data_IF_605295068208
#
_entry.id   IF_605295068208
#
_cell.length_a   1.000
_cell.length_b   1.000
_cell.length_c   1.000
_cell.angle_alpha   90.00
_cell.angle_beta   90.00
_cell.angle_gamma   90.00
#
_symmetry.space_group_name_H-M   'P 1'
#
loop_
_entity.id
_entity.type
_entity.pdbx_description
1 polymer ?
#
# COMPACT_ATOMS: atom_id res chain seq x y z
N UNK A 1 32.46 -2.21 -8.26
CA UNK A 1 31.04 -1.83 -8.36
C UNK A 1 31.41 -0.55 -7.33
N UNK A 2 30.31 0.71 -8.06
CA UNK A 2 30.28 2.18 -7.46
C UNK A 2 28.79 2.03 -7.23
N UNK A 3 28.30 2.90 -6.01
CA UNK A 3 26.87 3.34 -5.29
C UNK A 3 27.14 4.55 -5.73
N UNK A 4 25.78 5.01 -6.57
CA UNK A 4 26.24 6.22 -6.97
C UNK A 4 24.60 7.72 -6.41
N UNK A 5 24.12 6.41 -5.98
CA UNK A 5 22.60 7.17 -5.20
C UNK A 5 22.17 6.57 -4.20
N UNK A 6 21.62 7.05 -3.44
CA UNK A 6 20.73 6.56 -1.95
C UNK A 6 20.02 5.60 -2.52
N UNK A 7 19.60 5.35 -3.52
CA UNK A 7 18.54 3.98 -3.70
C UNK A 7 19.12 2.90 -3.41
N UNK A 8 18.20 1.99 -2.41
CA UNK A 8 18.25 0.41 -2.61
C UNK A 8 17.83 -0.01 -3.95
N UNK A 9 17.33 0.60 -4.70
CA UNK A 9 17.22 -0.58 -6.16
C UNK A 9 18.72 -0.11 -6.69
N UNK A 10 19.45 0.73 -6.51
CA UNK A 10 21.12 0.72 -7.35
C UNK A 10 21.89 -0.40 -6.47
N UNK A 11 21.39 -0.64 -5.26
CA UNK A 11 22.39 -1.89 -4.67
C UNK A 11 21.87 -3.13 -4.99
N UNK A 12 20.34 -3.49 -5.20
CA UNK A 12 20.18 -4.67 -5.32
C UNK A 12 20.17 -4.90 -6.65
N UNK A 13 20.56 -4.12 -7.72
CA UNK A 13 21.10 -4.06 -9.13
C UNK A 13 22.22 -4.48 -9.45
N UNK A 14 23.82 -4.04 -8.59
CA UNK A 14 24.73 -3.87 -8.16
C UNK A 14 25.02 -5.51 -7.43
N UNK A 15 24.12 -5.75 -6.57
CA UNK A 15 24.22 -7.02 -6.01
C UNK A 15 23.55 -8.30 -7.18
N UNK A 16 22.72 -7.66 -8.18
CA UNK A 16 22.41 -8.68 -9.04
C UNK A 16 23.48 -9.24 -10.07
N UNK A 17 24.03 -8.17 -10.31
CA UNK A 17 25.29 -7.81 -11.27
C UNK A 17 26.26 -8.79 -10.69
N UNK A 18 26.47 -8.48 -9.68
CA UNK A 18 27.74 -9.15 -9.12
C UNK A 18 27.41 -10.71 -8.83
N UNK A 19 26.33 -10.96 -8.57
CA UNK A 19 26.15 -12.82 -8.31
C UNK A 19 26.15 -13.23 -9.91
N UNK A 20 25.44 -12.33 -11.31
CA UNK A 20 25.88 -13.22 -12.00
C UNK A 20 27.39 -13.21 -12.94
N UNK A 21 28.04 -11.96 -12.59
CA UNK A 21 29.43 -12.48 -12.78
C UNK A 21 30.21 -13.33 -12.22
N UNK A 22 29.54 -13.80 -11.06
CA UNK A 22 30.53 -15.01 -10.50
C UNK A 22 29.90 -16.32 -11.00
N UNK A 23 28.99 -16.35 -10.97
CA UNK A 23 27.85 -17.51 -11.82
C UNK A 23 28.24 -17.91 -13.47
N UNK A 24 28.65 -16.77 -14.44
CA UNK A 24 29.28 -16.99 -15.27
C UNK A 24 30.78 -17.46 -15.58
N UNK A 25 31.89 -16.77 -14.31
CA UNK A 25 33.09 -17.20 -14.65
C UNK A 25 33.48 -17.05 -15.62
N UNK A 26 32.93 -15.93 -16.82
CA UNK A 26 33.55 -15.74 -17.86
C UNK A 26 32.98 -16.87 -19.21
N UNK A 27 32.56 -17.39 -18.97
CA UNK A 27 31.13 -18.32 -20.17
C UNK A 27 30.24 -17.20 -20.32
N UNK A 28 29.49 -17.71 -21.60
CA UNK A 28 28.17 -17.23 -22.01
C UNK A 28 27.20 -17.46 -21.39
N UNK A 29 26.33 -16.70 -20.59
CA UNK A 29 25.08 -16.78 -19.81
C UNK A 29 23.60 -18.09 -20.37
N UNK A 30 23.96 -18.97 -19.12
CA UNK A 30 22.64 -19.36 -19.44
C UNK A 30 21.61 -19.43 -18.45
N UNK A 31 20.46 -19.56 -18.84
CA UNK A 31 19.07 -19.34 -18.20
C UNK A 31 19.32 -20.15 -16.05
N UNK A 32 20.22 -21.65 -16.11
CA UNK A 32 20.36 -21.94 -15.20
C UNK A 32 21.36 -21.11 -14.09
N UNK A 33 22.54 -19.87 -14.72
CA UNK A 33 23.09 -18.87 -14.69
C UNK A 33 22.15 -18.50 -13.90
N UNK A 34 21.90 -17.35 -14.31
CA UNK A 34 20.61 -16.39 -14.21
C UNK A 34 19.83 -16.94 -12.75
N UNK A 35 19.52 -18.17 -12.68
CA UNK A 35 18.72 -18.27 -11.37
C UNK A 35 19.53 -18.64 -10.03
N UNK A 36 20.79 -18.99 -10.57
CA UNK A 36 21.52 -19.32 -9.58
C UNK A 36 22.12 -18.08 -9.13
N UNK A 37 22.32 -16.75 -9.83
CA UNK A 37 22.42 -15.74 -9.28
C UNK A 37 21.58 -15.12 -8.47
N UNK A 38 20.32 -15.26 -9.12
CA UNK A 38 19.14 -15.27 -7.71
C UNK A 38 18.87 -15.80 -6.81
N UNK A 39 19.56 -16.58 -6.62
CA UNK A 39 19.57 -17.26 -5.20
C UNK A 39 20.98 -16.50 -4.51
N UNK A 40 22.12 -16.34 -5.15
CA UNK A 40 22.95 -15.62 -4.40
C UNK A 40 22.89 -14.10 -3.86
N UNK A 41 21.39 -13.39 -4.37
CA UNK A 41 20.81 -12.06 -4.18
C UNK A 41 19.85 -12.44 -3.22
N UNK A 42 18.59 -13.16 -2.93
CA UNK A 42 17.97 -14.09 -2.05
C UNK A 42 18.93 -14.41 -1.01
N UNK A 43 20.07 -14.47 -1.05
CA UNK A 43 20.99 -15.21 0.58
C UNK A 43 21.42 -13.82 1.20
N UNK A 44 21.60 -12.88 0.10
CA UNK A 44 22.66 -11.61 0.67
C UNK A 44 21.44 -10.10 0.91
N UNK A 45 20.54 -10.12 -0.05
CA UNK A 45 19.35 -9.22 0.38
C UNK A 45 18.55 -9.54 1.11
N UNK A 46 18.14 -8.46 2.58
CA UNK A 46 16.71 -8.90 3.25
C UNK A 46 16.52 -7.65 2.99
N UNK A 47 14.80 -7.84 3.12
CA UNK A 47 13.87 -6.71 2.62
C UNK A 47 12.37 -7.22 2.07
N UNK A 48 12.19 -6.90 0.81
CA UNK A 48 10.58 -6.97 0.14
C UNK A 48 11.07 -6.06 -1.14
N UNK A 49 11.05 -7.06 -2.41
CA UNK A 49 11.16 -6.63 -3.59
C UNK A 49 10.41 -7.10 -4.24
N UNK A 50 9.87 -6.70 -5.59
CA UNK A 50 9.40 -7.36 -6.94
C UNK A 50 10.51 -6.54 -8.13
N UNK A 51 11.04 -7.04 -8.72
CA UNK A 51 12.07 -7.00 -9.29
C UNK A 51 11.93 -7.55 -10.92
N UNK A 52 12.18 -5.98 -11.85
CA UNK A 52 12.06 -6.57 -13.21
C UNK A 52 13.42 -6.16 -13.99
N UNK A 53 14.54 -6.58 -14.32
CA UNK A 53 15.50 -6.36 -15.08
C UNK A 53 15.67 -6.73 -16.56
N UNK A 54 16.34 -6.31 -17.16
CA UNK A 54 16.59 -6.50 -18.36
C UNK A 54 18.46 -6.78 -18.74
N UNK A 55 18.61 -8.14 -18.99
CA UNK A 55 20.04 -8.50 -19.39
C UNK A 55 20.06 -8.48 -20.76
N UNK A 56 20.66 -7.60 -21.08
CA UNK A 56 21.07 -7.07 -22.70
C UNK A 56 21.44 -8.35 -23.47
N UNK A 57 21.40 -8.87 -24.48
CA UNK A 57 21.35 -10.04 -25.22
C UNK A 57 20.59 -11.39 -24.73
N UNK A 58 20.03 -11.56 -23.91
CA UNK A 58 19.82 -12.51 -23.09
C UNK A 58 18.28 -12.58 -22.95
N UNK A 59 17.53 -11.57 -22.51
CA UNK A 59 16.25 -11.48 -21.79
C UNK A 59 15.40 -10.44 -20.95
N UNK A 60 14.38 -10.90 -20.57
CA UNK A 60 13.43 -10.28 -19.59
C UNK A 60 13.74 -11.00 -18.12
N UNK A 61 14.60 -10.62 -17.10
CA UNK A 61 14.41 -11.11 -15.73
C UNK A 61 13.50 -10.83 -15.00
N UNK A 62 12.41 -11.36 -14.34
CA UNK A 62 11.79 -10.83 -13.13
C UNK A 62 12.54 -11.72 -11.56
N UNK A 63 11.84 -11.56 -10.52
CA UNK A 63 11.64 -11.92 -9.66
C UNK A 63 10.82 -11.53 -8.30
N UNK A 64 11.00 -12.42 -7.57
CA UNK A 64 10.03 -11.64 -6.21
C UNK A 64 10.34 -12.15 -4.78
N UNK A 65 10.72 -11.57 -3.81
CA UNK A 65 11.31 -11.81 -2.56
C UNK A 65 11.07 -13.19 -1.87
N UNK A 66 11.55 -13.75 -1.40
CA UNK A 66 11.33 -14.87 -0.53
C UNK A 66 10.12 -15.40 0.50
N UNK A 67 9.57 -13.96 0.42
CA UNK A 67 8.35 -13.61 1.46
C UNK A 67 7.03 -13.53 0.79
N UNK A 68 7.10 -12.82 -0.73
CA UNK A 68 6.01 -12.64 -1.49
C UNK A 68 6.03 -11.10 -0.93
N UNK A 69 6.21 -10.11 -0.33
CA UNK A 69 5.83 -9.20 0.47
C UNK A 69 5.02 -8.27 -0.60
N UNK A 70 5.87 -7.79 -1.98
CA UNK A 70 5.40 -7.29 -3.32
C UNK A 70 4.80 -7.81 -4.08
N UNK A 71 3.39 -7.16 -4.17
CA UNK A 71 3.02 -8.25 -5.55
C UNK A 71 3.60 -8.34 -6.72
N UNK A 72 3.76 -8.83 -7.93
CA UNK A 72 4.69 -9.06 -9.28
C UNK A 72 3.65 -10.59 -9.26
N UNK A 73 3.22 -10.39 -10.92
CA UNK A 73 2.16 -11.08 -11.84
C UNK A 73 2.27 -10.91 -13.09
N UNK A 74 2.23 -12.35 -13.95
CA UNK A 74 2.78 -12.67 -15.19
C UNK A 74 1.42 -12.57 -16.23
N UNK A 75 1.83 -12.51 -17.27
CA UNK A 75 0.54 -12.77 -18.35
C UNK A 75 1.50 -12.88 -19.70
N UNK A 76 0.60 -13.40 -20.26
CA UNK A 76 0.65 -13.44 -21.93
C UNK A 76 -0.46 -12.78 -23.11
N UNK A 77 0.39 -12.48 -24.01
CA UNK A 77 -0.79 -11.71 -25.29
C UNK A 77 -0.31 -12.13 -26.64
N UNK A 78 -0.69 -11.48 -27.34
CA UNK A 78 0.38 -11.15 -28.64
C UNK A 78 0.18 -9.54 -28.86
N UNK A 79 1.60 -9.19 -29.53
CA UNK A 79 1.56 -7.90 -30.21
C UNK A 79 1.98 -8.29 -31.93
N UNK A 80 2.06 -6.98 -32.27
CA UNK A 80 2.36 -7.76 -34.16
C UNK A 80 3.44 -8.40 -34.53
N UNK A 81 4.03 -8.80 -33.57
CA UNK A 81 5.35 -9.38 -34.03
C UNK A 81 5.69 -10.75 -33.42
N UNK A 82 4.32 -11.16 -32.44
CA UNK A 82 3.83 -12.23 -32.54
C UNK A 82 3.81 -12.80 -30.78
N UNK A 83 4.25 -13.96 -30.16
CA UNK A 83 3.64 -13.76 -28.58
C UNK A 83 4.13 -12.98 -27.53
N UNK A 84 3.61 -12.19 -26.84
CA UNK A 84 4.64 -11.47 -26.08
C UNK A 84 4.16 -11.54 -24.44
N UNK A 85 4.92 -11.20 -23.87
CA UNK A 85 5.11 -11.81 -22.17
C UNK A 85 5.08 -10.76 -21.02
N UNK A 86 4.38 -10.05 -20.49
CA UNK A 86 4.72 -8.97 -19.27
C UNK A 86 4.25 -9.13 -18.16
N UNK A 87 4.83 -8.64 -17.33
CA UNK A 87 5.15 -8.49 -15.68
C UNK A 87 4.93 -7.09 -15.27
N UNK A 88 3.71 -7.33 -14.21
CA UNK A 88 3.61 -6.22 -13.75
C UNK A 88 3.15 -6.10 -12.13
N UNK A 89 3.27 -4.96 -11.48
CA UNK A 89 2.81 -4.86 -9.84
C UNK A 89 1.47 -5.60 -9.78
N UNK A 90 0.35 -5.09 -10.53
CA UNK A 90 -0.90 -5.55 -10.32
C UNK A 90 -1.58 -6.07 -11.94
N UNK A 91 -2.77 -6.57 -11.32
CA UNK A 91 -3.27 -7.84 -12.58
C UNK A 91 -3.99 -7.03 -13.42
N UNK A 92 -3.87 -5.54 -13.16
CA UNK A 92 -5.06 -4.60 -14.36
C UNK A 92 -3.89 -4.19 -15.37
N UNK A 93 -2.68 -3.93 -15.15
CA UNK A 93 -1.55 -3.42 -16.24
C UNK A 93 -1.53 -4.66 -17.51
N UNK A 94 -1.66 -6.07 -17.03
CA UNK A 94 -2.15 -6.74 -18.35
C UNK A 94 -2.88 -6.71 -18.77
N UNK A 95 -4.49 -6.43 -18.04
CA UNK A 95 -5.54 -6.39 -18.62
C UNK A 95 -6.00 -5.34 -19.19
N UNK A 96 -5.39 -4.03 -18.94
CA UNK A 96 -5.03 -2.80 -19.41
C UNK A 96 -4.56 -2.78 -21.09
N UNK A 97 -3.66 -3.44 -21.20
CA UNK A 97 -3.00 -3.78 -22.51
C UNK A 97 -3.15 -5.22 -23.20
N UNK A 98 -3.92 -5.77 -23.03
CA UNK A 98 -4.80 -7.03 -23.81
C UNK A 98 -3.86 -8.43 -23.34
N UNK A 99 -2.79 -8.31 -22.31
CA UNK A 99 -2.43 -9.23 -22.08
C UNK A 99 -3.42 -10.15 -20.69
N UNK A 100 -3.51 -11.66 -20.71
CA UNK A 100 -4.54 -12.67 -20.25
C UNK A 100 -3.25 -12.92 -18.82
N UNK A 101 -3.39 -12.88 -18.06
CA UNK A 101 -3.37 -12.77 -16.82
C UNK A 101 -3.08 -14.57 -16.31
N UNK A 102 -1.68 -14.88 -15.99
CA UNK A 102 -1.27 -16.64 -15.73
C UNK A 102 -1.43 -16.56 -14.66
N UNK A 103 -0.53 -15.81 -13.87
CA UNK A 103 -0.16 -16.50 -12.17
C UNK A 103 0.64 -15.40 -11.37
N UNK A 104 0.23 -14.85 -10.57
CA UNK A 104 1.58 -14.19 -9.43
C UNK A 104 2.76 -15.11 -10.01
N UNK A 105 3.78 -13.94 -9.62
CA UNK A 105 5.18 -14.97 -9.59
C UNK A 105 5.15 -15.50 -8.15
N UNK A 106 6.20 -16.75 -7.78
CA UNK A 106 5.54 -16.80 -6.47
C UNK A 106 6.81 -16.35 -5.25
N UNK A 107 6.48 -16.56 -4.07
CA UNK A 107 7.35 -15.87 -3.27
C UNK A 107 8.74 -16.65 -3.65
N UNK A 108 9.95 -16.13 -3.24
CA UNK A 108 11.88 -16.18 -3.87
C UNK A 108 11.83 -16.90 -5.44
N UNK A 109 10.50 -16.90 -6.47
CA UNK A 109 10.69 -17.82 -7.50
C UNK A 109 11.02 -16.17 -8.23
N UNK A 110 12.38 -16.84 -9.25
CA UNK A 110 12.68 -16.13 -10.84
C UNK A 110 11.90 -16.89 -12.03
N UNK A 111 11.74 -15.58 -12.92
CA UNK A 111 11.20 -15.81 -14.45
C UNK A 111 12.45 -15.32 -15.32
N UNK A 112 13.08 -16.12 -16.52
CA UNK A 112 13.43 -15.28 -17.34
C UNK A 112 13.05 -15.60 -18.60
N UNK A 113 12.26 -14.86 -18.95
CA UNK A 113 11.70 -14.60 -20.56
C UNK A 113 13.04 -14.32 -21.71
N UNK A 114 13.34 -14.98 -22.57
CA UNK A 114 14.97 -15.30 -23.12
C UNK A 114 13.91 -14.36 -24.68
N UNK A 115 15.11 -14.07 -25.48
CA UNK A 115 15.14 -13.26 -26.47
C UNK A 115 14.05 -13.93 -27.80
N UNK A 116 13.54 -15.10 -27.65
CA UNK A 116 12.81 -16.38 -28.14
C UNK A 116 11.71 -16.08 -27.96
N UNK A 117 11.27 -15.74 -26.99
CA UNK A 117 10.11 -15.57 -25.78
C UNK A 117 9.62 -16.19 -25.28
N UNK A 118 10.59 -17.25 -25.09
CA UNK A 118 10.03 -18.66 -23.97
C UNK A 118 10.28 -18.29 -22.66
N UNK A 119 9.13 -18.66 -21.91
CA UNK A 119 9.35 -18.57 -20.45
C UNK A 119 9.82 -19.56 -19.42
N UNK A 120 11.01 -19.56 -18.83
CA UNK A 120 11.65 -20.06 -17.03
C UNK A 120 11.87 -20.21 -16.38
N UNK A 121 11.34 -20.68 -15.64
CA UNK A 121 10.84 -20.47 -13.91
C UNK A 121 11.82 -21.26 -13.28
N UNK A 122 12.04 -20.76 -12.17
CA UNK A 122 12.68 -21.34 -10.97
C UNK A 122 12.47 -21.27 -9.46
N UNK A 123 12.18 -21.94 -8.79
CA UNK A 123 12.69 -21.23 -7.29
C UNK A 123 13.83 -21.27 -6.78
N UNK A 124 14.07 -19.93 -6.11
CA UNK A 124 15.64 -19.58 -6.38
C UNK A 124 15.26 -19.24 -4.55
N UNK A 125 14.93 -19.37 -3.72
CA UNK A 125 15.35 -18.97 -2.32
C UNK A 125 14.75 -20.51 -1.32
N UNK A 126 15.27 -21.09 -0.46
CA UNK A 126 15.10 -21.80 0.66
C UNK A 126 13.72 -21.47 1.44
N UNK A 127 12.80 -22.07 1.84
CA UNK A 127 11.93 -22.30 2.38
C UNK A 127 11.09 -20.76 2.14
N UNK A 128 10.72 -20.35 1.18
CA UNK A 128 9.87 -19.52 0.57
C UNK A 128 8.64 -19.76 1.15
N UNK A 129 7.75 -18.72 1.60
CA UNK A 129 6.19 -18.32 2.35
C UNK A 129 5.87 -17.52 1.92
N UNK A 130 4.35 -17.70 1.73
CA UNK A 130 3.80 -16.80 0.89
C UNK A 130 3.15 -15.71 1.82
N UNK A 131 3.76 -14.39 2.26
CA UNK A 131 2.83 -13.34 3.12
C UNK A 131 2.87 -12.06 2.31
N UNK A 132 1.86 -11.73 1.62
CA UNK A 132 1.62 -10.57 0.91
C UNK A 132 1.92 -9.39 2.21
N UNK A 133 1.38 -8.30 1.53
CA UNK A 133 1.31 -7.27 2.41
C UNK A 133 0.08 -6.68 2.49
N UNK A 134 -0.73 -6.81 3.76
CA UNK A 134 -2.13 -5.88 3.77
C UNK A 134 -2.66 -5.19 3.55
N UNK A 135 -1.27 -4.21 3.30
CA UNK A 135 -1.46 -2.46 3.50
C UNK A 135 -1.93 -2.70 1.65
N UNK A 136 -1.58 -3.65 0.69
CA UNK A 136 -2.37 -3.53 -0.85
C UNK A 136 -3.30 -3.56 -0.76
N UNK A 137 -4.16 -4.42 -0.25
CA UNK A 137 -5.89 -4.89 0.20
C UNK A 137 -6.00 -3.32 0.89
N UNK A 138 -6.15 -3.07 2.00
CA UNK A 138 -6.53 -2.03 2.42
C UNK A 138 -6.55 -0.50 1.78
N UNK A 139 -5.19 -0.23 1.48
CA UNK A 139 -5.25 0.87 0.55
C UNK A 139 -4.81 1.01 -1.15
N UNK A 140 -3.71 0.60 -0.78
CA UNK A 140 -3.04 0.74 -2.05
C UNK A 140 -2.80 0.09 -3.48
N UNK A 141 -3.32 -1.01 -3.48
CA UNK A 141 -3.57 -1.53 -5.01
C UNK A 141 -5.02 -1.42 -5.55
N UNK A 142 -5.35 -1.14 -6.39
CA UNK A 142 -6.32 -0.72 -7.43
C UNK A 142 -7.42 -1.82 -6.60
N UNK A 143 -8.70 -1.78 -6.46
CA UNK A 143 -9.84 -2.28 -6.46
C UNK A 143 -10.00 -3.93 -7.34
N UNK A 144 -9.78 -3.39 -8.85
CA UNK A 144 -10.00 -4.21 -10.06
C UNK A 144 -8.73 -4.99 -10.10
N UNK A 145 -7.74 -5.15 -9.01
CA UNK A 145 -6.72 -6.03 -8.87
C UNK A 145 -6.96 -7.02 -8.83
N UNK A 146 -6.05 -8.15 -8.98
CA UNK A 146 -6.10 -9.63 -8.32
C UNK A 146 -4.81 -9.99 -7.80
N UNK A 147 -4.32 -10.09 -6.48
CA UNK A 147 -3.18 -10.40 -5.84
C UNK A 147 -3.19 -11.38 -5.13
N UNK A 148 -1.94 -12.13 -5.68
CA UNK A 148 -1.74 -13.85 -4.83
C UNK A 148 -3.39 -14.23 -4.89
N UNK A 149 -4.24 -14.63 -6.10
CA UNK A 149 -5.58 -14.85 -5.90
C UNK A 149 -6.28 -14.53 -5.32
N UNK A 150 -6.22 -13.11 -4.24
CA UNK A 150 -7.21 -12.35 -3.98
C UNK A 150 -7.52 -11.28 -4.69
N UNK A 151 -9.05 -10.99 -4.91
CA UNK A 151 -9.80 -9.93 -5.25
C UNK A 151 -9.85 -8.59 -4.24
N UNK A 152 -8.72 -7.39 -4.68
CA UNK A 152 -8.56 -6.48 -3.89
C UNK A 152 -10.16 -6.05 -3.35
N UNK A 153 -11.13 -5.63 -4.27
CA UNK A 153 -12.40 -5.26 -3.94
C UNK A 153 -13.05 -6.13 -3.07
N UNK A 154 -12.90 -7.50 -3.23
CA UNK A 154 -13.70 -8.62 -2.28
C UNK A 154 -13.18 -8.27 -1.13
N UNK A 155 -11.71 -8.37 -0.78
CA UNK A 155 -11.02 -7.87 0.40
C UNK A 155 -11.94 -6.77 0.87
N UNK A 156 -11.67 -5.73 0.46
CA UNK A 156 -12.22 -4.43 1.31
C UNK A 156 -13.66 -4.66 1.25
N UNK A 157 -14.98 -5.45 0.80
CA UNK A 157 -15.99 -5.75 0.99
C UNK A 157 -16.11 -6.78 2.29
N UNK A 158 -15.05 -7.16 2.50
CA UNK A 158 -15.17 -7.86 3.98
C UNK A 158 -14.62 -7.48 5.10
N UNK A 159 -13.27 -6.91 4.72
CA UNK A 159 -13.10 -5.78 5.35
C UNK A 159 -14.39 -4.24 6.68
N UNK A 160 -15.09 -4.26 5.06
CA UNK A 160 -16.66 -3.64 6.12
C UNK A 160 -17.53 -4.30 6.73
N UNK A 161 -17.40 -5.95 6.42
CA UNK A 161 -18.21 -6.87 7.38
C UNK A 161 -17.50 -6.82 8.98
N UNK A 162 -16.60 -7.09 8.50
CA UNK A 162 -15.86 -6.78 10.30
C UNK A 162 -15.99 -5.77 11.08
N UNK A 163 -15.57 -4.61 9.98
CA UNK A 163 -15.63 -3.43 10.51
C UNK A 163 -17.48 -2.84 11.27
N UNK A 164 -18.90 -3.74 10.41
CA UNK A 164 -19.74 -3.86 11.08
C UNK A 164 -19.83 -4.20 12.44
N UNK A 165 -19.18 -5.34 12.77
CA UNK A 165 -19.24 -6.06 13.92
C UNK A 165 -18.48 -5.01 15.19
N UNK A 166 -17.52 -4.21 14.72
CA UNK A 166 -16.86 -3.06 15.27
C UNK A 166 -17.68 -1.99 15.91
N UNK A 167 -18.49 -1.46 14.62
CA UNK A 167 -19.26 -0.20 15.04
C UNK A 167 -20.50 -0.65 15.96
N UNK A 168 -21.32 -2.17 15.89
CA UNK A 168 -22.20 -1.77 16.93
C UNK A 168 -21.99 -2.07 17.80
N UNK A 169 -20.89 -2.67 17.84
CA UNK A 169 -20.03 -2.88 19.48
C UNK A 169 -19.97 -1.41 20.40
N UNK A 170 -19.70 -0.07 19.50
CA UNK A 170 -18.93 1.06 19.97
C UNK A 170 -20.20 1.96 19.78
N UNK A 171 -20.96 2.50 18.92
CA UNK A 171 -21.45 3.18 18.63
C UNK A 171 -23.08 2.27 18.24
N UNK A 172 -24.59 2.49 19.08
CA UNK A 172 -26.00 2.24 18.55
C UNK A 172 -25.79 2.01 17.46
N UNK A 173 -26.47 1.07 16.93
CA UNK A 173 -26.96 1.93 15.14
C UNK A 173 -28.15 2.75 14.83
N UNK A 174 -28.62 2.32 15.75
CA UNK A 174 -30.19 3.75 15.92
C UNK A 174 -29.63 5.09 16.01
N UNK A 175 -28.28 5.26 16.75
CA UNK A 175 -27.78 6.50 16.63
C UNK A 175 -27.05 7.28 15.44
N UNK A 176 -27.18 6.15 14.32
CA UNK A 176 -26.32 7.05 13.24
C UNK A 176 -27.27 6.79 11.93
N UNK A 177 -26.94 8.07 11.66
CA UNK A 177 -28.64 8.47 10.59
C UNK A 177 -27.97 8.09 9.39
N UNK A 178 -26.75 8.09 8.78
CA UNK A 178 -25.89 7.77 7.55
C UNK A 178 -24.94 7.89 7.86
N UNK A 179 -23.98 6.73 7.22
CA UNK A 179 -22.91 6.46 7.06
C UNK A 179 -22.11 7.12 5.23
N UNK A 180 -21.15 7.63 5.66
CA UNK A 180 -20.38 8.50 4.69
C UNK A 180 -19.01 8.04 4.33
N UNK A 181 -18.60 7.43 3.43
CA UNK A 181 -17.18 6.77 2.72
C UNK A 181 -16.37 8.71 2.88
N UNK A 182 -15.06 8.54 3.61
CA UNK A 182 -14.28 9.29 2.58
C UNK A 182 -13.40 8.61 1.16
N UNK A 183 -13.57 9.60 0.22
CA UNK A 183 -13.47 8.78 -0.94
C UNK A 183 -11.54 9.07 -1.29
N UNK A 184 -11.24 7.93 -2.20
CA UNK A 184 -12.24 6.52 -2.96
C UNK A 184 -12.13 5.59 -2.36
N UNK A 185 -10.90 4.81 -1.52
CA UNK A 185 -9.98 3.92 -1.02
C UNK A 185 -11.47 2.67 -0.13
N UNK A 186 -12.16 3.77 0.71
CA UNK A 186 -13.26 3.25 1.93
C UNK A 186 -14.53 2.85 1.45
N UNK A 187 -14.58 3.44 0.27
CA UNK A 187 -16.21 3.08 -0.74
C UNK A 187 -16.90 1.65 -0.49
N UNK A 188 -16.27 1.06 -0.80
CA UNK A 188 -16.56 -0.32 -0.93
C UNK A 188 -16.92 -1.28 0.53
N UNK A 189 -15.97 -0.56 1.55
CA UNK A 189 -15.82 -0.93 3.25
C UNK A 189 -17.19 -0.43 3.85
N UNK A 190 -17.48 0.97 3.77
CA UNK A 190 -18.16 1.50 3.56
C UNK A 190 -20.13 1.20 3.04
N UNK A 191 -19.86 0.48 1.90
CA UNK A 191 -21.21 0.60 1.19
C UNK A 191 -21.07 -0.92 1.91
N UNK A 192 -20.39 -2.20 2.31
CA UNK A 192 -20.57 -3.19 2.52
C UNK A 192 -21.19 -2.99 4.23
N UNK A 193 -20.61 -2.30 4.81
CA UNK A 193 -20.76 -1.01 6.24
C UNK A 193 -22.23 -0.91 6.09
N UNK A 194 -23.03 -0.22 5.90
CA UNK A 194 -23.73 0.51 5.61
C UNK A 194 -25.24 -0.34 5.32
N UNK A 195 -25.08 -1.34 4.17
CA UNK A 195 -25.59 -2.77 4.15
C UNK A 195 -26.53 -3.33 4.79
N UNK A 196 -24.99 -4.14 5.99
CA UNK A 196 -25.34 -5.24 6.88
C UNK A 196 -25.73 -4.20 7.83
N UNK A 197 -25.44 -2.75 8.06
CA UNK A 197 -26.38 -2.27 9.35
C UNK A 197 -27.90 -1.86 9.07
N UNK A 198 -28.26 -1.80 7.88
CA UNK A 198 -29.20 -1.30 7.07
C UNK A 198 -29.77 0.51 7.55
N UNK A 199 -28.13 1.11 7.59
CA UNK A 199 -28.17 2.67 7.37
C UNK A 199 -27.95 3.18 6.36
N UNK A 200 -28.87 4.30 5.93
CA UNK A 200 -28.52 4.44 4.34
C UNK A 200 -26.81 5.24 4.35
N UNK A 201 -26.07 4.87 3.09
CA UNK A 201 -25.17 4.60 2.39
C UNK A 201 -25.19 6.62 2.16
N UNK A 202 -24.58 7.73 1.61
CA UNK A 202 -24.16 8.07 1.10
C UNK A 202 -23.34 9.37 0.59
N UNK A 203 -22.64 9.85 -0.54
CA UNK A 203 -21.83 10.53 -0.77
C UNK A 203 -21.86 11.76 0.36
N UNK A 204 -21.30 11.92 1.26
CA UNK A 204 -20.98 13.52 1.69
C UNK A 204 -19.53 13.94 1.05
N UNK A 205 -18.72 13.70 0.98
CA UNK A 205 -17.20 14.05 0.35
C UNK A 205 -17.38 13.48 -1.33
N UNK A 206 -17.07 15.17 -1.95
CA UNK A 206 -16.30 14.33 -3.32
C UNK A 206 -14.49 15.25 -3.41
N UNK A 207 -14.08 14.40 -3.79
CA UNK A 207 -12.44 14.22 -4.07
C UNK A 207 -12.76 15.15 -5.43
N UNK A 208 -11.95 16.22 -5.24
CA UNK A 208 -10.80 16.95 -6.02
C UNK A 208 -10.63 16.30 -6.94
N UNK A 209 -10.98 15.72 -8.54
CA UNK A 209 -9.84 14.74 -9.29
C UNK A 209 -8.53 15.73 -10.15
N UNK A 210 -8.80 17.03 -10.06
CA UNK A 210 -7.83 18.18 -10.49
C UNK A 210 -7.43 19.54 -9.03
N UNK A 211 -6.41 19.09 -8.23
CA UNK A 211 -5.66 19.17 -7.13
C UNK A 211 -3.97 19.43 -8.13
N UNK A 212 -3.85 20.91 -8.05
CA UNK A 212 -2.77 21.45 -8.39
C UNK A 212 -1.79 21.66 -7.77
N UNK A 213 -0.24 21.46 -7.64
CA UNK A 213 0.74 21.81 -6.69
C UNK A 213 0.20 23.50 -6.02
N UNK A 214 -0.31 23.22 -4.48
CA UNK A 214 0.43 25.17 -4.26
C UNK A 214 1.75 25.59 -4.54
N UNK A 215 1.28 26.85 -5.18
CA UNK A 215 1.79 27.64 -5.21
C UNK A 215 2.90 28.54 -4.24
N UNK A 216 3.50 28.76 -4.09
CA UNK A 216 4.26 29.89 -3.12
C UNK A 216 3.37 31.05 -3.23
N UNK A 217 2.25 31.33 -2.75
CA UNK A 217 1.61 32.79 -2.58
C UNK A 217 2.52 33.95 -1.72
N UNK A 218 2.76 35.35 -1.96
CA UNK A 218 3.31 36.27 -1.17
C UNK A 218 2.09 36.70 -0.06
N UNK A 219 2.11 36.57 0.76
CA UNK A 219 1.60 36.73 2.11
C UNK A 219 1.27 35.84 2.88
N UNK A 220 1.06 36.10 4.70
CA UNK A 220 1.57 35.04 5.63
C UNK A 220 -0.33 34.84 5.85
N UNK A 221 -1.14 34.98 5.16
CA UNK A 221 -2.64 35.41 5.78
C UNK A 221 -3.32 33.43 4.77
N UNK A 222 -2.88 33.32 3.56
CA UNK A 222 -3.06 31.67 3.05
C UNK A 222 -2.61 30.66 3.10
N UNK A 223 -2.16 29.98 4.22
CA UNK A 223 -1.66 28.99 4.63
C UNK A 223 -2.57 28.24 5.82
N UNK A 224 -3.82 27.58 5.56
CA UNK A 224 -4.55 27.00 6.08
C UNK A 224 -5.44 26.15 5.24
N UNK A 225 -5.92 24.82 5.21
CA UNK A 225 -6.70 24.10 4.95
C UNK A 225 -6.34 23.52 3.39
N UNK A 226 -5.32 22.52 3.69
CA UNK A 226 -5.03 21.74 2.34
C UNK A 226 -5.76 20.43 1.88
N UNK A 227 -6.65 20.58 3.43
CA UNK A 227 -7.74 19.34 3.01
C UNK A 227 -9.23 19.54 2.41
N UNK A 228 -9.33 21.04 2.62
CA UNK A 228 -10.50 21.78 1.55
C UNK A 228 -9.88 21.58 0.18
N UNK A 229 -8.73 21.75 -0.24
CA UNK A 229 -8.54 21.93 -1.20
C UNK A 229 -8.71 20.11 -2.31
N UNK A 230 -8.34 19.36 -1.58
CA UNK A 230 -8.90 17.64 -1.53
C UNK A 230 -9.95 17.26 -1.54
N UNK A 231 -10.89 17.46 -0.90
CA UNK A 231 -12.43 17.41 -0.92
C UNK A 231 -13.32 18.48 -0.34
N UNK A 232 -14.42 18.09 -1.21
CA UNK A 232 -15.67 18.98 -0.91
C UNK A 232 -16.92 18.25 -0.29
N UNK A 233 -17.09 19.22 0.20
CA UNK A 233 -18.75 18.70 1.22
C UNK A 233 -20.00 19.25 0.84
N UNK A 234 -20.62 18.03 0.83
CA UNK A 234 -22.30 18.25 0.58
C UNK A 234 -22.92 18.93 1.90
N UNK A 235 -22.87 20.00 1.87
CA UNK A 235 -23.73 20.04 3.11
C UNK A 235 -24.93 19.44 3.73
N UNK A 236 -25.68 19.02 2.70
CA UNK A 236 -27.56 18.46 2.79
C UNK A 236 -27.43 17.17 3.76
N UNK A 237 -26.02 16.61 3.31
CA UNK A 237 -25.70 15.21 3.70
C UNK A 237 -25.61 15.02 5.31
N UNK A 238 -24.83 16.39 5.74
CA UNK A 238 -24.68 16.64 7.45
C UNK A 238 -25.39 17.43 7.84
N UNK A 239 -26.46 18.23 7.63
CA UNK A 239 -27.18 19.21 8.24
C UNK A 239 -28.18 18.22 8.93
N UNK A 240 -27.74 18.59 11.01
CA UNK A 240 -28.77 17.86 11.16
C UNK A 240 -28.64 16.41 11.52
N UNK A 241 -27.70 15.82 10.90
CA UNK A 241 -27.21 14.29 11.39
C UNK A 241 -26.20 14.04 12.29
N UNK A 242 -26.90 12.84 12.78
CA UNK A 242 -25.25 12.55 13.27
C UNK A 242 -24.98 11.09 12.69
N UNK A 243 -23.15 11.67 12.00
CA UNK A 243 -22.78 10.88 10.97
C UNK A 243 -22.22 10.02 11.30
N UNK A 244 -21.49 8.83 9.97
CA UNK A 244 -20.20 7.62 10.32
C UNK A 244 -19.62 8.37 9.36
N UNK A 245 -18.47 8.38 9.47
CA UNK A 245 -17.70 8.65 8.59
C UNK A 245 -16.98 7.87 8.37
N UNK A 246 -16.10 6.88 6.99
CA UNK A 246 -15.66 5.44 6.96
C UNK A 246 -14.18 6.20 6.22
N UNK A 247 -13.21 5.79 6.72
CA UNK A 247 -12.15 6.13 6.16
C UNK A 247 -11.18 4.80 5.94
N UNK A 248 -10.25 4.25 4.87
CA UNK A 248 -9.65 3.58 4.75
C UNK A 248 -8.35 3.31 6.06
N UNK A 249 -7.77 4.00 6.57
CA UNK A 249 -6.36 4.30 7.68
C UNK A 249 -6.59 5.64 8.19
N UNK A 250 -5.84 5.42 9.33
CA UNK A 250 -5.77 7.01 9.90
C UNK A 250 -3.93 6.44 10.34
N UNK A 251 -3.10 7.48 9.72
CA UNK A 251 -1.75 7.53 9.88
C UNK A 251 -1.57 8.81 10.69
N UNK A 252 -1.31 10.37 10.30
CA UNK A 252 -0.44 11.17 10.89
C UNK A 252 -2.10 11.89 11.83
N UNK A 253 -3.07 11.79 11.83
CA UNK A 253 -4.89 11.74 12.10
C UNK A 253 -4.74 13.07 11.65
N UNK A 254 -4.21 14.30 11.36
CA UNK A 254 -4.51 15.29 10.88
C UNK A 254 -5.46 15.84 9.50
N UNK A 255 -5.06 15.12 8.70
CA UNK A 255 -6.10 14.83 7.31
C UNK A 255 -7.87 14.47 8.09
N UNK A 256 -7.68 13.37 9.23
CA UNK A 256 -9.03 12.91 9.91
C UNK A 256 -9.48 13.97 10.76
N UNK A 257 -8.31 14.83 11.65
CA UNK A 257 -8.93 16.02 12.24
C UNK A 257 -9.93 17.02 11.52
N UNK A 258 -9.27 17.36 9.92
CA UNK A 258 -9.52 18.38 9.28
C UNK A 258 -11.06 17.63 8.49
N UNK A 259 -11.24 16.85 8.51
CA UNK A 259 -12.51 15.88 7.42
C UNK A 259 -13.24 16.04 9.09
N UNK A 260 -13.15 15.66 9.96
CA UNK A 260 -14.62 16.05 11.33
C UNK A 260 -14.92 16.84 10.86
N UNK A 261 -13.76 17.62 11.20
CA UNK A 261 -14.36 19.50 11.80
C UNK A 261 -15.20 20.12 10.57
N UNK A 262 -14.60 19.60 9.27
CA UNK A 262 -15.39 20.02 7.74
C UNK A 262 -16.94 19.33 7.81
N UNK A 263 -16.98 18.30 8.53
CA UNK A 263 -18.47 17.50 8.67
C UNK A 263 -19.29 18.28 9.78
N UNK A 264 -18.30 18.40 11.04
CA UNK A 264 -19.11 19.72 11.79
C UNK A 264 -19.52 21.05 11.27
N UNK A 265 -18.44 21.52 10.54
CA UNK A 265 -18.91 23.20 9.81
C UNK A 265 -20.36 22.80 9.00
N UNK A 266 -20.21 21.73 8.15
CA UNK A 266 -21.95 21.49 7.55
C UNK A 266 -22.90 21.67 7.95
N UNK A 267 -22.74 21.20 9.60
CA UNK A 267 -23.83 21.42 10.82
C UNK A 267 -24.33 19.70 10.94
N UNK A 268 -23.58 18.91 10.59
CA UNK A 268 -23.34 17.46 11.80
C UNK A 268 -23.61 17.35 13.14
N UNK A 269 -24.20 17.07 13.44
CA UNK A 269 -24.83 16.94 15.45
C UNK A 269 -24.03 16.30 16.33
N UNK A 270 -23.53 14.69 15.71
CA UNK A 270 -22.46 14.03 16.43
C UNK A 270 -21.66 13.27 14.83
N UNK A 271 -20.20 13.38 14.83
CA UNK A 271 -19.89 12.66 13.38
C UNK A 271 -18.40 11.94 14.84
N UNK A 272 -19.02 10.62 14.19
CA UNK A 272 -18.00 8.87 14.54
C UNK A 272 -17.47 8.73 13.32
N UNK A 273 -16.29 8.69 13.88
CA UNK A 273 -15.29 8.16 12.88
C UNK A 273 -14.94 6.61 12.78
N UNK A 274 -15.03 6.03 11.90
CA UNK A 274 -14.66 4.24 11.29
C UNK A 274 -13.20 4.31 11.11
N UNK A 275 -12.17 3.43 11.32
CA UNK A 275 -10.95 3.28 10.07
C UNK A 275 -11.29 1.95 9.85
N UNK A 276 -11.16 1.64 8.50
CA UNK A 276 -11.09 0.20 7.64
C UNK A 276 -10.11 -0.72 8.36
N UNK A 277 -8.71 0.48 8.31
CA UNK A 277 -7.64 -0.57 9.09
C UNK A 277 -7.54 -0.36 10.33
N UNK A 278 -6.67 -1.16 11.47
CA UNK A 278 -5.96 -1.28 12.88
C UNK A 278 -5.52 0.41 12.58
N UNK A 279 -5.04 0.58 13.95
CA UNK A 279 -4.34 1.62 14.16
C UNK A 279 -3.00 1.63 14.11
N UNK A 280 -2.23 2.35 12.47
CA UNK A 280 -1.17 2.54 12.43
C UNK A 280 0.15 3.26 13.41
N UNK A 281 0.81 2.20 13.59
CA UNK A 281 1.95 2.41 15.30
C UNK A 281 3.37 2.32 14.77
N UNK A 282 3.38 1.59 13.98
CA UNK A 282 4.86 1.43 13.42
C UNK A 282 5.32 1.62 11.67
N UNK A 283 6.68 2.07 11.42
CA UNK A 283 6.63 2.65 10.04
C UNK A 283 6.95 1.31 8.98
N UNK A 284 6.24 1.26 7.87
CA UNK A 284 6.28 0.74 7.06
C UNK A 284 7.91 0.19 6.70
N UNK A 285 8.76 -0.50 6.77
CA UNK A 285 10.53 -0.93 5.94
C UNK A 285 10.14 -1.35 4.75
N UNK A 286 9.51 -1.95 3.54
CA UNK A 286 9.08 -2.87 2.94
C UNK A 286 8.68 -1.74 1.97
N UNK A 287 8.86 -0.77 1.54
CA UNK A 287 9.14 -0.31 0.40
C UNK A 287 7.59 0.67 0.73
N UNK A 288 6.46 0.64 1.17
CA UNK A 288 5.66 1.92 1.47
C UNK A 288 5.80 2.99 2.15
N UNK A 289 5.85 4.49 1.37
CA UNK A 289 6.11 5.57 2.15
C UNK A 289 5.41 5.73 3.64
N UNK A 290 6.11 5.60 4.65
CA UNK A 290 5.48 6.22 6.39
C UNK A 290 5.73 6.91 6.65
N UNK A 291 5.62 7.88 7.65
CA UNK A 291 6.28 9.03 8.43
C UNK A 291 6.91 7.97 9.28
N UNK A 292 7.70 9.02 10.39
CA UNK A 292 8.31 8.46 11.74
C UNK A 292 7.47 8.18 12.49
N UNK A 293 7.90 7.35 13.70
CA UNK A 293 6.86 6.66 14.43
C UNK A 293 6.31 7.45 15.10
N UNK A 294 7.18 8.82 15.49
CA UNK A 294 6.87 9.75 15.96
C UNK A 294 5.83 11.03 15.73
N UNK A 295 5.14 10.37 14.33
CA UNK A 295 4.55 11.31 13.17
C UNK A 295 2.72 10.62 13.31
N UNK A 296 3.09 9.13 13.68
CA UNK A 296 1.69 8.73 13.81
C UNK A 296 1.09 8.51 15.15
N UNK A 297 0.28 9.23 14.70
CA UNK A 297 -1.24 9.75 15.49
C UNK A 297 -1.25 8.43 16.86
N UNK A 298 -1.37 7.01 15.80
CA UNK A 298 -1.66 5.98 17.52
C UNK A 298 -0.27 5.07 18.05
N UNK A 299 1.09 6.25 17.80
CA UNK A 299 1.90 5.30 18.42
C UNK A 299 1.86 6.17 19.39
N UNK A 300 2.50 5.02 20.66
CA UNK A 300 2.51 5.38 21.89
C UNK A 300 0.97 5.96 22.69
N UNK A 301 0.11 5.76 21.91
CA UNK A 301 -1.93 6.36 22.24
C UNK A 301 -2.29 5.37 22.15
N UNK A 302 -3.57 5.18 22.98
CA UNK A 302 -4.89 4.77 23.41
C UNK A 302 -5.78 5.10 21.80
N UNK A 303 -6.99 4.43 22.22
CA UNK A 303 -8.27 4.89 20.72
C UNK A 303 -8.97 6.03 21.31
N UNK A 304 -8.30 6.05 22.81
CA UNK A 304 -9.54 7.43 23.53
C UNK A 304 -8.41 8.80 22.92
N UNK A 305 -7.21 8.64 23.23
CA UNK A 305 -6.53 9.47 23.14
C UNK A 305 -6.17 9.87 21.68
N UNK A 306 -6.23 9.00 20.76
CA UNK A 306 -6.44 9.31 19.28
C UNK A 306 -8.02 10.21 19.22
N UNK A 307 -9.08 9.91 19.75
CA UNK A 307 -10.43 10.06 19.57
C UNK A 307 -10.29 11.74 19.68
N UNK A 308 -9.90 12.21 21.01
CA UNK A 308 -9.57 13.32 21.27
C UNK A 308 -8.69 13.96 20.36
N UNK A 309 -7.62 14.03 20.03
CA UNK A 309 -6.91 14.16 19.11
C UNK A 309 -7.66 14.50 18.25
N UNK A 310 -8.48 13.86 17.54
CA UNK A 310 -8.96 13.87 15.66
C UNK A 310 -10.49 14.82 16.58
N UNK A 311 -10.99 14.93 17.66
CA UNK A 311 -12.38 15.38 17.77
C UNK A 311 -13.50 15.01 17.48
N UNK A 312 -13.30 13.72 17.32
CA UNK A 312 -14.38 13.22 16.50
C UNK A 312 -15.44 12.43 18.12
N UNK A 313 -16.56 12.22 17.99
CA UNK A 313 -17.46 11.62 19.14
C UNK A 313 -17.17 10.18 19.38
N UNK A 314 -16.86 9.28 18.44
CA UNK A 314 -16.42 7.93 18.99
C UNK A 314 -15.27 7.75 17.63
N UNK A 315 -14.48 7.14 17.66
CA UNK A 315 -13.56 6.51 16.54
C UNK A 315 -13.36 4.99 17.12
N UNK A 316 -13.50 4.84 16.16
CA UNK A 316 -13.80 2.71 15.95
C UNK A 316 -12.62 2.58 14.93
N UNK A 317 -11.54 1.32 15.18
CA UNK A 317 -10.57 0.85 14.52
C UNK A 317 -11.18 -1.08 14.40
N UNK A 318 -10.71 -1.11 13.36
CA UNK A 318 -10.64 -2.67 12.95
C UNK A 318 -9.58 -3.16 13.65
N UNK A 319 -9.52 -4.50 14.19
CA UNK A 319 -8.91 -5.18 14.56
C UNK A 319 -8.35 -6.23 13.90
N UNK A 320 -6.86 -5.87 14.39
CA UNK A 320 -5.71 -6.81 13.20
C UNK A 320 -6.06 -8.39 13.06
N UNK A 321 -5.96 -9.23 14.09
CA UNK A 321 -6.35 -9.95 13.65
C UNK A 321 -7.52 -10.41 12.40
N UNK A 322 -8.73 -9.83 13.21
CA UNK A 322 -9.68 -9.70 12.41
C UNK A 322 -9.67 -9.18 10.94
N UNK A 323 -8.73 -8.34 10.94
CA UNK A 323 -8.55 -8.33 9.43
C UNK A 323 -7.41 -8.77 8.79
N UNK A 324 -6.66 -9.42 9.43
CA UNK A 324 -5.60 -10.50 8.85
C UNK A 324 -6.59 -11.72 8.37
N UNK A 325 -7.84 -11.89 8.86
CA UNK A 325 -8.62 -13.32 9.12
C UNK A 325 -9.56 -12.91 7.70
N UNK A 326 -10.27 -11.56 7.78
CA UNK A 326 -11.16 -11.22 6.42
C UNK A 326 -10.13 -11.21 5.18
N UNK A 327 -9.04 -10.94 5.16
CA UNK A 327 -8.25 -10.73 3.87
C UNK A 327 -8.08 -12.31 3.54
N UNK A 328 -7.54 -12.92 4.24
CA UNK A 328 -6.87 -14.56 4.71
C UNK A 328 -7.64 -15.39 4.07
N UNK A 329 -9.58 -14.93 4.45
CA UNK A 329 -10.15 -15.93 4.21
C UNK A 329 -10.62 -16.30 2.63
N UNK A 330 -10.17 -15.42 1.93
CA UNK A 330 -9.93 -15.38 0.37
C UNK A 330 -9.08 -16.06 -0.29
N UNK A 331 -8.11 -16.42 0.41
CA UNK A 331 -7.03 -17.66 0.04
C UNK A 331 -6.41 -18.20 0.77
N UNK A 332 -6.68 -19.52 1.04
CA UNK A 332 -6.36 -20.56 1.85
C UNK A 332 -4.69 -20.84 2.01
N UNK A 333 -4.17 -20.44 0.58
CA UNK A 333 -2.48 -20.99 0.88
C UNK A 333 -1.74 -20.05 1.20
N UNK A 334 -2.40 -18.86 1.88
CA UNK A 334 -1.32 -17.58 2.50
C UNK A 334 -0.76 -18.13 3.85
N UNK A 335 0.36 -17.96 4.31
CA UNK A 335 1.04 -18.79 5.28
C UNK A 335 1.18 -17.05 6.61
N UNK A 336 0.57 -16.30 5.71
CA UNK A 336 -0.04 -15.15 7.03
C UNK A 336 0.01 -13.93 5.70
N UNK A 337 0.57 -12.46 6.69
CA UNK A 337 0.47 -11.34 6.11
C UNK A 337 1.83 -10.64 6.60
N UNK A 338 2.33 -9.80 5.57
CA UNK A 338 3.09 -8.85 6.42
C UNK A 338 2.14 -7.66 7.09
N UNK A 339 2.13 -7.33 8.28
CA UNK A 339 1.52 -6.67 8.99
C UNK A 339 2.13 -5.94 10.04
N UNK A 340 3.29 -5.41 9.56
CA UNK A 340 4.08 -5.06 10.21
C UNK A 340 3.89 -3.56 10.92
N UNK A 341 3.15 -2.73 10.10
CA UNK A 341 2.66 -1.62 10.83
C UNK A 341 1.75 -1.00 11.35
N UNK A 342 1.13 -2.29 11.60
CA UNK A 342 0.01 -2.71 12.53
C UNK A 342 0.42 -3.29 14.11
N UNK A 343 0.73 -4.79 14.01
CA UNK A 343 1.52 -5.08 14.95
C UNK A 343 3.08 -5.11 15.41
N UNK A 344 4.00 -4.76 14.63
CA UNK A 344 5.22 -4.45 15.10
C UNK A 344 6.04 -5.35 14.63
N UNK A 345 5.52 -6.78 13.79
CA UNK A 345 6.21 -7.96 13.40
C UNK A 345 6.61 -7.90 12.08
N UNK A 346 8.03 -7.35 12.05
CA UNK A 346 7.94 -7.58 10.71
C UNK A 346 8.65 -8.82 10.03
N UNK A 347 8.38 -9.55 8.86
CA UNK A 347 8.24 -11.00 8.64
C UNK A 347 10.26 -11.35 8.31
N UNK A 348 10.78 -10.53 7.97
CA UNK A 348 12.25 -10.92 7.63
C UNK A 348 13.19 -11.25 9.02
N UNK A 349 12.94 -10.91 10.19
CA UNK A 349 13.46 -11.17 11.24
C UNK A 349 14.03 -10.48 11.65
N UNK A 350 15.04 -9.72 10.97
CA UNK A 350 16.23 -8.57 11.25
C UNK A 350 15.42 -7.00 11.18
N UNK A 351 14.55 -6.69 11.37
CA UNK A 351 14.32 -5.05 11.94
C UNK A 351 13.88 -5.07 13.28
N UNK A 352 15.04 -4.33 13.68
CA UNK A 352 14.56 -3.74 15.14
C UNK A 352 14.01 -2.43 15.40
N UNK A 353 13.94 -2.18 16.57
CA UNK A 353 13.77 -0.65 16.65
C UNK A 353 14.72 0.43 16.40
N UNK A 354 16.31 -0.35 16.75
CA UNK A 354 17.02 0.47 16.74
C UNK A 354 17.33 0.42 15.12
N UNK A 355 17.49 -0.61 14.54
CA UNK A 355 17.84 -0.04 12.69
C UNK A 355 16.40 0.57 12.19
N UNK A 356 15.05 0.56 13.04
CA UNK A 356 13.96 1.40 12.15
C UNK A 356 14.55 3.42 12.65
N UNK A 357 15.46 3.42 14.00
CA UNK A 357 15.57 4.52 14.39
C UNK A 357 16.71 4.98 13.52
N UNK A 358 17.81 4.10 13.02
CA UNK A 358 18.31 4.49 12.00
C UNK A 358 18.32 5.36 10.66
N UNK A 359 17.04 3.92 10.24
CA UNK A 359 16.47 4.25 8.90
C UNK A 359 15.76 5.86 8.73
N UNK A 360 15.34 6.00 9.86
CA UNK A 360 14.58 7.36 10.12
C UNK A 360 15.21 8.73 10.43
N UNK A 361 16.51 8.76 10.78
CA UNK A 361 17.75 10.07 11.09
C UNK A 361 17.74 10.28 9.64
N UNK A 362 18.24 9.13 9.02
CA UNK A 362 18.69 9.81 7.12
C UNK A 362 17.38 10.64 6.78
N UNK A 363 16.19 10.45 7.34
CA UNK A 363 15.20 11.25 6.64
C UNK A 363 14.68 12.88 7.18
N UNK A 364 15.75 12.61 8.27
CA UNK A 364 15.70 14.14 8.92
C UNK A 364 16.86 14.96 8.40
N UNK A 365 17.63 14.63 7.96
CA UNK A 365 18.56 15.31 7.37
C UNK A 365 18.23 15.67 5.39
N UNK A 366 17.21 14.95 5.09
CA UNK A 366 16.65 15.49 3.60
C UNK A 366 15.70 16.66 3.73
N UNK A 367 15.20 16.77 4.99
CA UNK A 367 13.73 17.79 5.27
C UNK A 367 14.15 19.19 6.03
N UNK A 368 15.64 18.87 6.42
CA UNK A 368 15.90 20.25 6.69
C UNK A 368 16.24 21.49 5.41
N UNK A 369 17.10 20.15 4.48
CA UNK A 369 17.14 21.40 3.12
C UNK A 369 16.31 21.77 1.96
N UNK A 370 14.28 21.91 2.70
CA UNK A 370 13.79 22.14 2.37
C UNK A 370 12.35 21.57 2.80
N UNK A 371 11.95 22.41 3.52
CA UNK A 371 10.24 22.00 4.21
C UNK A 371 9.09 22.36 3.04
N UNK A 372 9.15 20.74 2.01
CA UNK A 372 8.56 20.57 1.38
C UNK A 372 8.43 19.63 1.83
N UNK A 373 6.73 18.54 1.81
CA UNK A 373 6.06 17.70 2.22
C UNK A 373 6.37 16.60 1.15
N UNK A 374 7.80 15.95 0.51
CA UNK A 374 8.28 14.86 0.11
C UNK A 374 7.57 13.96 0.04
N UNK A 375 6.40 13.27 0.22
CA UNK A 375 6.07 12.23 0.18
C UNK A 375 6.92 11.51 -1.57
N UNK A 376 7.22 10.59 -1.49
CA UNK A 376 7.81 10.27 -2.68
C UNK A 376 6.98 9.35 -3.54
N UNK A 377 5.36 9.34 -3.67
CA UNK A 377 4.38 9.40 -4.17
C UNK A 377 4.09 10.68 -5.03
N UNK A 378 4.75 11.82 -5.26
CA UNK A 378 5.35 12.67 -6.27
C UNK A 378 6.46 12.28 -7.31
N UNK A 379 5.69 11.49 -8.35
CA UNK A 379 6.50 11.72 -9.77
C UNK A 379 7.39 12.87 -9.97
N UNK A 380 8.44 12.77 -10.46
CA UNK A 380 9.69 13.82 -11.09
C UNK A 380 9.25 14.42 -12.30
N UNK A 381 8.87 15.85 -12.39
CA UNK A 381 8.35 16.31 -13.09
C UNK A 381 9.40 16.46 -14.86
N UNK A 382 9.16 16.17 -15.81
CA UNK A 382 9.98 16.65 -16.54
C UNK A 382 10.09 17.88 -17.13
N UNK A 383 11.03 18.40 -16.60
CA UNK A 383 11.36 19.87 -17.43
C UNK A 383 12.93 19.87 -17.64
N UNK A 384 13.48 19.42 -18.34
CA UNK A 384 14.81 19.85 -19.41
C UNK A 384 14.48 19.47 -20.30
N UNK A 385 13.91 19.94 -21.76
CA UNK A 385 14.24 19.63 -23.03
C UNK A 385 14.24 21.48 -23.81
#
# INVERSE_FOLDING_TARGET
>A
RHINTDSDSEVLLNVLAHELEKTTRGLPLTPSDVFAAVRGVHKRVKGSYAVVALIAGHGMLAFRDPFGIRPLCLGHGTNGDGPSVMVASESVALEGTGHQFDRDIAPGEAVLVDMDGKVHAQQCADNATLKPCIFEFVYLARPDSVLDGISVYQARLNLGETLAKRVVSTVPPNEIDVIIPIPESSRPSATQLAHLLGIPYREGFVKNRYVGRTFIMPGQGVRKKSVRQKLNVIASEFKGRNVLLVDDSIVRGTTSREIVQMARDAGARKVYLASAAPPVRYPNVYGIDMPTSAELVAHDRTVEEIRLSIGCDALIYQDVESMKRAVGSLNSKLDGFDASCFDGVYVTGDITPESIAKMNSQRVDHSEEGGLDVSRLALPNPQEA
#
